data_IF_571774569634
#
_entry.id   IF_571774569634
#
_cell.length_a   1.000
_cell.length_b   1.000
_cell.length_c   1.000
_cell.angle_alpha   90.00
_cell.angle_beta   90.00
_cell.angle_gamma   90.00
#
_symmetry.space_group_name_H-M   'P 1'
#
loop_
_entity.id
_entity.type
_entity.pdbx_description
1 polymer ?
#
# COMPACT_ATOMS: atom_id res chain seq x y z
N UNK A 1 -0.11 -21.38 -25.55
CA UNK A 1 -0.18 -20.87 -23.92
C UNK A 1 0.11 -19.78 -23.78
N UNK A 2 -0.86 -18.94 -23.52
CA UNK A 2 -0.74 -17.59 -23.39
C UNK A 2 -0.91 -17.45 -21.79
N UNK A 3 0.27 -17.37 -21.36
CA UNK A 3 1.15 -16.86 -20.05
C UNK A 3 0.59 -16.14 -19.48
N UNK A 4 -0.46 -16.80 -18.98
CA UNK A 4 -1.61 -15.46 -17.67
C UNK A 4 -0.56 -15.18 -16.40
N UNK A 5 -1.31 -13.48 -17.35
CA UNK A 5 -0.66 -12.04 -16.32
C UNK A 5 -0.49 -12.78 -15.19
N UNK A 6 0.21 -12.10 -14.14
CA UNK A 6 0.33 -12.40 -12.73
C UNK A 6 -0.34 -10.58 -12.54
N UNK A 7 -1.48 -10.38 -12.06
CA UNK A 7 -1.99 -8.84 -11.30
C UNK A 7 -1.40 -8.28 -10.75
N UNK A 8 -0.79 -9.41 -9.71
CA UNK A 8 0.40 -8.55 -8.44
C UNK A 8 1.54 -7.86 -9.14
N UNK A 9 2.32 -8.70 -10.40
CA UNK A 9 3.30 -8.12 -11.05
C UNK A 9 2.65 -7.08 -11.70
N UNK A 10 1.21 -6.53 -12.10
CA UNK A 10 1.40 -5.45 -12.37
C UNK A 10 1.33 -4.34 -11.83
N UNK A 11 0.59 -4.58 -11.09
CA UNK A 11 0.63 -3.50 -9.77
C UNK A 11 2.08 -3.19 -9.35
N UNK A 12 2.98 -4.50 -8.97
CA UNK A 12 4.67 -4.04 -9.04
C UNK A 12 4.87 -2.47 -10.07
N UNK A 13 4.80 -2.92 -11.23
CA UNK A 13 5.18 -2.40 -12.24
C UNK A 13 4.19 -0.80 -11.75
N UNK A 14 3.32 -0.42 -11.64
CA UNK A 14 2.53 0.88 -11.56
C UNK A 14 3.04 1.19 -9.92
N UNK A 15 3.06 0.90 -9.17
CA UNK A 15 3.71 1.46 -7.95
C UNK A 15 5.31 1.51 -8.06
N UNK A 16 5.70 1.00 -9.09
CA UNK A 16 7.43 1.60 -9.65
C UNK A 16 7.30 2.61 -10.09
N UNK A 17 6.30 3.02 -11.11
CA UNK A 17 6.17 3.80 -12.09
C UNK A 17 6.11 5.49 -11.18
N UNK A 18 4.86 4.95 -10.02
CA UNK A 18 4.58 5.87 -9.25
C UNK A 18 5.70 6.72 -7.93
N UNK A 19 6.46 5.29 -7.57
CA UNK A 19 7.03 5.91 -6.02
C UNK A 19 8.46 6.19 -6.89
N UNK A 20 9.08 5.14 -7.85
CA UNK A 20 10.31 5.37 -7.95
C UNK A 20 10.62 6.76 -9.28
N UNK A 21 9.71 6.80 -10.53
CA UNK A 21 9.92 7.34 -11.47
C UNK A 21 9.13 8.65 -11.26
N UNK A 22 8.07 9.01 -10.17
CA UNK A 22 7.31 10.27 -10.34
C UNK A 22 6.27 10.16 -10.98
N UNK A 23 5.91 9.30 -11.66
CA UNK A 23 4.40 9.08 -12.56
C UNK A 23 3.17 9.18 -12.14
N UNK A 24 2.53 9.87 -12.38
CA UNK A 24 0.92 10.08 -11.71
C UNK A 24 -0.17 8.82 -11.40
N UNK A 25 -0.10 8.60 -10.66
CA UNK A 25 -0.88 7.49 -10.21
C UNK A 25 -2.03 6.43 -11.08
N UNK A 26 -2.97 7.60 -11.10
CA UNK A 26 -4.21 7.58 -12.49
C UNK A 26 -3.92 7.81 -13.86
N UNK A 27 -2.14 8.06 -14.15
CA UNK A 27 -2.03 7.57 -15.62
C UNK A 27 -1.20 6.36 -16.29
N UNK A 28 -0.12 6.10 -15.08
CA UNK A 28 0.44 4.66 -15.04
C UNK A 28 -0.70 3.35 -14.81
N UNK A 29 -1.75 3.71 -13.91
CA UNK A 29 -2.73 2.58 -13.84
C UNK A 29 -3.66 2.82 -15.27
N UNK A 30 -3.95 3.60 -15.63
CA UNK A 30 -4.34 3.61 -16.88
C UNK A 30 -3.90 3.10 -18.37
N UNK A 31 -2.43 3.53 -18.14
CA UNK A 31 -1.56 2.84 -19.29
C UNK A 31 -1.78 1.73 -18.86
N UNK A 32 -1.52 0.40 -18.30
CA UNK A 32 -1.69 -0.58 -17.45
C UNK A 32 -2.83 -1.37 -17.97
N UNK A 33 -4.18 -0.67 -17.78
CA UNK A 33 -5.42 -1.21 -17.70
C UNK A 33 -5.74 -1.31 -19.49
N UNK A 34 -5.12 0.09 -20.04
CA UNK A 34 -5.13 -0.13 -21.66
C UNK A 34 -4.76 -0.58 -22.58
N UNK A 35 -2.86 -1.18 -22.27
CA UNK A 35 -2.35 -2.00 -22.69
C UNK A 35 -2.71 -3.33 -22.13
N UNK A 36 -3.50 -4.02 -21.06
CA UNK A 36 -4.06 -5.27 -21.10
C UNK A 36 -5.38 -5.65 -20.86
N UNK A 37 -6.03 -4.90 -22.51
CA UNK A 37 -7.51 -5.07 -22.50
C UNK A 37 -8.43 -6.20 -22.06
N UNK A 38 -7.61 -7.53 -22.36
CA UNK A 38 -8.08 -8.29 -22.35
C UNK A 38 -8.45 -9.08 -20.64
N UNK A 39 -7.93 -8.19 -19.81
CA UNK A 39 -8.20 -8.73 -18.43
C UNK A 39 -9.61 -8.64 -17.71
N UNK A 40 -10.43 -9.56 -17.05
CA UNK A 40 -11.61 -9.32 -17.37
C UNK A 40 -11.60 -8.24 -15.73
N UNK A 41 -13.34 -8.04 -15.47
CA UNK A 41 -13.48 -7.54 -14.77
C UNK A 41 -12.79 -7.46 -13.40
N UNK A 42 -12.75 -8.63 -12.83
CA UNK A 42 -12.13 -8.72 -11.77
C UNK A 42 -10.82 -8.62 -11.39
N UNK A 43 -9.83 -8.91 -12.31
CA UNK A 43 -8.54 -8.23 -12.48
C UNK A 43 -8.50 -7.33 -12.49
N UNK A 44 -9.11 -6.44 -13.28
CA UNK A 44 -8.85 -4.64 -13.26
C UNK A 44 -9.17 -4.18 -11.77
N UNK A 45 -10.95 -4.72 -11.32
CA UNK A 45 -10.86 -4.20 -10.39
C UNK A 45 -9.69 -4.24 -9.23
N UNK A 46 -9.21 -5.68 -9.41
CA UNK A 46 -7.88 -5.87 -8.01
C UNK A 46 -6.67 -5.29 -7.92
N UNK A 47 -6.14 -5.06 -9.64
CA UNK A 47 -4.94 -4.06 -9.72
C UNK A 47 -5.59 -3.04 -9.32
N UNK A 48 -6.82 -2.18 -9.39
CA UNK A 48 -6.97 -1.15 -9.29
C UNK A 48 -6.86 -0.86 -7.62
N UNK A 49 -7.59 -1.59 -6.84
CA UNK A 49 -7.36 -1.43 -5.55
C UNK A 49 -6.18 -1.62 -4.99
N UNK A 50 -5.63 -2.72 -5.54
CA UNK A 50 -4.52 -3.42 -4.84
C UNK A 50 -3.74 -1.55 -4.63
N UNK A 51 -3.46 -1.06 -6.36
CA UNK A 51 -2.76 0.06 -6.32
C UNK A 51 -2.92 1.23 -5.80
N UNK A 52 -4.52 1.23 -5.93
CA UNK A 52 -5.05 3.00 -5.32
C UNK A 52 -4.18 2.92 -3.71
N UNK A 53 -5.16 1.32 -2.84
CA UNK A 53 -4.98 1.56 -1.83
C UNK A 53 -3.60 1.32 -1.00
N UNK A 54 -2.77 0.98 -1.76
CA UNK A 54 -1.36 0.43 -1.60
C UNK A 54 -0.83 2.21 -1.24
N UNK A 55 -1.54 2.81 -2.87
CA UNK A 55 -0.08 4.42 -2.77
C UNK A 55 -1.45 5.25 -1.06
N UNK A 56 -2.29 5.19 -1.45
CA UNK A 56 -3.32 6.10 -0.63
C UNK A 56 -2.54 5.70 1.22
N UNK A 57 -2.56 4.63 1.65
CA UNK A 57 -2.46 3.98 2.90
C UNK A 57 -0.75 3.87 3.33
N UNK A 58 -0.02 4.51 2.27
CA UNK A 58 1.45 4.26 2.09
C UNK A 58 2.20 4.67 3.42
N UNK A 59 1.77 5.79 4.26
CA UNK A 59 2.32 6.31 5.23
C UNK A 59 2.09 5.39 6.59
N UNK A 60 0.51 4.64 6.87
CA UNK A 60 0.35 4.03 7.59
C UNK A 60 1.18 1.91 7.22
N UNK A 61 1.13 1.75 6.00
CA UNK A 61 1.68 0.78 5.82
C UNK A 61 3.31 0.84 6.02
N UNK A 62 3.66 1.85 5.66
CA UNK A 62 5.44 1.58 6.14
C UNK A 62 5.75 1.89 7.65
N UNK A 63 4.63 2.35 8.61
CA UNK A 63 4.83 2.49 9.83
C UNK A 63 4.64 0.84 10.23
N UNK A 64 3.50 0.21 10.29
CA UNK A 64 3.56 -0.99 10.16
C UNK A 64 4.90 -2.02 10.04
N UNK A 65 4.83 -1.98 8.73
CA UNK A 65 6.63 -2.45 8.51
C UNK A 65 7.40 -2.24 9.16
N UNK A 66 7.59 -0.88 9.45
CA UNK A 66 8.63 -0.32 10.29
C UNK A 66 9.05 -1.27 12.10
N UNK A 67 7.53 -1.45 12.62
CA UNK A 67 7.66 -2.27 13.60
C UNK A 67 8.02 -3.66 13.74
N UNK A 68 7.85 -4.13 12.20
CA UNK A 68 8.17 -5.41 12.83
C UNK A 68 9.36 -5.66 11.53
N UNK A 69 10.11 -4.87 11.30
CA UNK A 69 11.43 -4.62 10.71
C UNK A 69 12.10 -4.67 11.25
N UNK A 70 13.36 -5.17 10.81
CA UNK A 70 15.15 -4.59 11.41
C UNK A 70 15.19 -4.10 10.22
N UNK A 71 15.19 -3.62 8.78
CA UNK A 71 15.52 -2.40 8.17
C UNK A 71 14.71 -1.73 7.40
N UNK A 72 14.48 -0.56 7.83
CA UNK A 72 13.55 0.16 7.68
C UNK A 72 13.09 0.01 6.14
N UNK A 73 11.73 0.43 6.02
CA UNK A 73 11.37 0.63 4.87
C UNK A 73 12.07 2.02 3.87
N UNK A 74 12.94 2.85 4.07
CA UNK A 74 13.46 3.23 3.44
C UNK A 74 14.92 3.40 3.15
N UNK A 75 15.44 2.24 3.67
CA UNK A 75 16.45 1.50 3.55
C UNK A 75 16.49 0.01 2.08
N UNK A 76 15.32 -0.23 1.94
CA UNK A 76 14.63 -0.93 1.40
C UNK A 76 15.11 -0.62 -0.04
N UNK A 77 15.53 -1.35 -0.93
CA UNK A 77 15.47 -1.80 -2.60
C UNK A 77 13.90 -1.59 -2.71
N UNK A 78 13.75 -0.41 -4.06
CA UNK A 78 12.69 -0.07 -4.13
C UNK A 78 11.53 -1.47 -4.75
N UNK A 79 11.98 -2.29 -5.38
CA UNK A 79 11.14 -3.87 -6.02
C UNK A 79 10.52 -3.90 -4.86
N UNK A 80 11.37 -4.59 -3.49
CA UNK A 80 11.05 -5.16 -2.60
C UNK A 80 9.85 -4.63 -1.20
N UNK A 81 10.37 -3.24 -1.22
CA UNK A 81 9.17 -2.19 -0.44
C UNK A 81 7.97 -1.95 -1.10
N UNK A 82 7.51 -2.29 -2.28
CA UNK A 82 6.77 -2.19 -2.66
C UNK A 82 5.98 -3.36 -2.68
N UNK A 83 6.76 -4.27 -3.07
CA UNK A 83 6.07 -5.77 -2.76
C UNK A 83 5.54 -6.15 -1.65
N UNK A 84 6.67 -5.67 -0.43
CA UNK A 84 6.13 -5.90 1.18
C UNK A 84 4.66 -4.62 1.10
N UNK A 85 4.83 -3.48 0.88
CA UNK A 85 3.79 -2.83 0.86
C UNK A 85 2.40 -3.08 0.48
N UNK A 86 2.54 -3.84 -0.83
CA UNK A 86 1.14 -4.77 -1.43
C UNK A 86 0.69 -4.98 -0.85
N UNK A 87 1.34 -6.32 -0.29
CA UNK A 87 0.90 -7.61 0.67
C UNK A 87 0.93 -6.84 1.72
N UNK A 88 1.12 -6.48 2.30
CA UNK A 88 0.89 -5.76 3.55
C UNK A 88 -1.00 -5.52 3.97
N UNK A 89 -0.79 -4.02 2.68
CA UNK A 89 -2.29 -3.44 2.38
C UNK A 89 -3.31 -5.01 2.03
N UNK A 90 -2.85 -6.18 1.08
CA UNK A 90 -3.82 -7.24 0.87
C UNK A 90 -4.17 -7.40 1.82
N UNK A 91 -3.26 -8.08 2.92
CA UNK A 91 -3.58 -8.59 4.17
C UNK A 91 -4.54 -7.83 5.25
N UNK A 92 -4.16 -6.81 4.80
CA UNK A 92 -5.21 -5.74 6.31
C UNK A 92 -6.64 -5.06 5.68
N UNK A 93 -6.65 -5.14 4.42
CA UNK A 93 -7.90 -4.57 3.77
C UNK A 93 -8.51 -5.42 2.75
N UNK A 94 -8.32 -6.79 2.43
CA UNK A 94 -8.51 -7.49 1.75
C UNK A 94 -9.18 -8.61 1.94
N UNK A 95 -10.36 -8.87 2.52
CA UNK A 95 -10.98 -9.87 3.35
C UNK A 95 -11.10 -11.07 2.44
N UNK A 96 -11.28 -10.87 1.17
CA UNK A 96 -11.18 -11.50 -0.01
C UNK A 96 -9.87 -12.68 -0.54
N UNK A 97 -8.75 -12.27 0.03
CA UNK A 97 -7.74 -12.27 -0.30
C UNK A 97 -7.02 -13.31 0.93
N UNK A 98 -6.64 -14.50 1.26
CA UNK A 98 -5.94 -15.24 2.44
C UNK A 98 -4.66 -14.47 2.49
N UNK A 99 -4.62 -14.13 4.16
CA UNK A 99 -3.22 -13.72 4.06
C UNK A 99 -1.97 -14.41 3.52
N UNK A 100 -1.97 -16.10 3.93
CA UNK A 100 -1.34 -16.73 3.36
C UNK A 100 -0.95 -16.72 1.46
N UNK A 101 -1.97 -16.57 1.01
CA UNK A 101 -1.84 -16.30 -0.09
C UNK A 101 -1.12 -15.06 -0.87
N UNK A 102 -1.57 -13.83 -0.23
CA UNK A 102 -0.25 -12.30 -0.25
C UNK A 102 1.28 -12.75 0.19
N UNK A 103 1.36 -13.46 1.04
CA UNK A 103 2.35 -13.51 1.77
C UNK A 103 3.16 -14.75 0.60
N UNK A 104 2.95 -15.47 0.05
CA UNK A 104 3.29 -16.70 -0.58
C UNK A 104 3.44 -15.73 -2.15
N UNK A 105 2.62 -15.41 -2.54
CA UNK A 105 2.58 -14.67 -4.17
C UNK A 105 3.71 -13.07 -3.77
N UNK A 106 3.75 -12.41 -2.81
CA UNK A 106 4.88 -11.80 -2.55
C UNK A 106 6.10 -12.75 -2.61
N UNK A 107 6.30 -13.93 -2.23
CA UNK A 107 7.60 -14.17 -2.20
C UNK A 107 7.88 -14.40 -3.39
N UNK A 108 7.28 -15.11 -3.89
CA UNK A 108 7.06 -15.74 -5.55
C UNK A 108 7.66 -14.20 -6.35
N UNK A 109 6.75 -13.36 -6.62
CA UNK A 109 7.10 -11.90 -7.05
C UNK A 109 8.48 -11.31 -6.86
N UNK A 110 9.15 -11.32 -5.74
CA UNK A 110 10.43 -11.23 -4.91
C UNK A 110 11.64 -12.33 -5.91
N UNK A 111 11.23 -13.30 -5.89
CA UNK A 111 11.97 -14.65 -6.48
C UNK A 111 12.24 -14.21 -7.85
N UNK A 112 11.09 -13.73 -8.85
CA UNK A 112 11.16 -13.47 -9.92
C UNK A 112 11.06 -12.57 -10.28
N UNK A 113 11.81 -11.25 -9.66
CA UNK A 113 12.30 -10.06 -9.97
C UNK A 113 13.89 -10.45 -9.83
N UNK A 114 14.50 -11.02 -9.24
CA UNK A 114 15.93 -11.65 -9.71
C UNK A 114 16.16 -11.58 -7.56
N UNK A 115 15.27 -11.08 -6.78
CA UNK A 115 16.09 -10.80 -5.01
C UNK A 115 16.05 -11.75 -4.36
N UNK A 116 16.36 -13.63 -4.74
CA UNK A 116 15.95 -14.95 -4.65
C UNK A 116 16.77 -14.51 -3.22
N UNK A 117 17.94 -13.92 -2.84
CA UNK A 117 18.62 -14.06 -1.62
C UNK A 117 17.50 -13.12 -0.69
N UNK A 118 16.81 -12.23 -0.94
CA UNK A 118 15.47 -11.89 0.11
C UNK A 118 14.52 -12.70 0.06
N UNK A 119 14.35 -13.69 -0.56
CA UNK A 119 13.22 -14.63 -0.43
C UNK A 119 12.96 -14.58 1.22
N UNK A 120 13.83 -15.16 2.05
CA UNK A 120 13.50 -15.66 3.51
C UNK A 120 13.31 -14.10 4.27
N UNK A 121 14.10 -12.97 4.10
CA UNK A 121 13.32 -11.64 4.86
C UNK A 121 12.25 -11.61 4.44
N UNK A 122 11.45 -11.36 3.10
CA UNK A 122 10.15 -10.84 2.47
C UNK A 122 9.13 -11.98 3.43
N UNK A 123 9.59 -13.39 3.24
CA UNK A 123 8.60 -14.83 4.13
C UNK A 123 8.70 -13.88 5.48
N UNK A 124 9.55 -13.80 6.36
CA UNK A 124 9.96 -13.92 7.55
C UNK A 124 8.97 -12.83 7.90
N UNK A 125 9.32 -11.64 7.25
CA UNK A 125 8.61 -10.35 7.74
C UNK A 125 7.11 -10.54 7.38
N UNK A 126 6.68 -11.11 6.47
CA UNK A 126 5.23 -11.00 5.94
C UNK A 126 4.58 -11.32 7.25
N UNK A 127 4.63 -13.13 7.39
CA UNK A 127 4.23 -13.75 8.33
C UNK A 127 4.58 -13.35 9.96
N UNK A 128 5.59 -12.22 10.23
CA UNK A 128 5.74 -11.99 11.34
C UNK A 128 4.48 -10.41 11.37
N UNK A 129 4.29 -9.72 10.70
CA UNK A 129 3.36 -9.07 10.33
C UNK A 129 1.93 -9.82 10.62
N UNK A 130 1.69 -11.03 9.47
CA UNK A 130 0.44 -11.76 10.03
C UNK A 130 -0.39 -12.37 11.49
N UNK A 131 0.91 -12.82 11.80
CA UNK A 131 1.05 -12.99 13.23
C UNK A 131 0.26 -12.43 14.45
N UNK A 132 0.73 -11.35 13.80
CA UNK A 132 0.49 -9.71 14.91
C UNK A 132 -0.19 -8.39 14.33
N UNK A 133 -0.99 -8.99 13.23
CA UNK A 133 -1.74 -7.77 12.45
C UNK A 133 -3.29 -7.09 13.75
N UNK A 134 -3.45 -7.60 14.49
CA UNK A 134 -4.55 -7.43 15.52
C UNK A 134 -3.52 -7.03 16.76
N UNK A 135 -2.32 -6.83 17.04
CA UNK A 135 -1.46 -6.44 17.85
C UNK A 135 -0.33 -4.98 17.59
N UNK A 136 -1.04 -4.59 16.49
CA UNK A 136 -0.23 -3.07 15.65
C UNK A 136 -0.25 -1.95 16.77
N UNK A 137 0.93 -1.26 16.78
CA UNK A 137 0.50 -0.35 17.85
C UNK A 137 0.66 0.61 17.26
N UNK A 138 -0.40 1.86 17.07
CA UNK A 138 -0.55 2.41 16.80
C UNK A 138 0.05 4.03 17.37
N UNK A 139 0.74 5.39 17.02
CA UNK A 139 1.26 6.24 17.75
C UNK A 139 0.69 6.58 18.96
N UNK A 140 0.50 7.16 19.93
CA UNK A 140 -0.15 7.83 21.34
C UNK A 140 -0.74 8.73 20.75
N UNK A 141 -1.80 9.08 20.88
CA UNK A 141 -2.65 10.54 20.54
C UNK A 141 -2.29 11.52 20.88
N UNK A 142 -0.55 11.57 22.06
CA UNK A 142 -0.07 12.60 22.91
C UNK A 142 0.61 13.47 21.84
N UNK A 143 0.83 12.66 20.91
CA UNK A 143 1.82 12.86 19.71
C UNK A 143 0.74 12.81 18.39
N UNK A 144 -0.13 13.81 18.95
CA UNK A 144 -1.57 13.90 17.92
C UNK A 144 -0.84 14.29 16.61
N UNK A 145 0.27 14.61 16.00
CA UNK A 145 0.74 14.98 14.64
C UNK A 145 1.15 13.63 13.93
N UNK A 146 2.09 12.88 14.89
CA UNK A 146 2.13 11.19 14.48
C UNK A 146 0.85 10.47 14.29
N UNK A 147 -0.03 10.53 15.04
CA UNK A 147 -1.09 9.35 15.26
C UNK A 147 -2.12 9.77 14.05
N UNK A 148 -1.82 11.40 13.59
CA UNK A 148 -3.30 11.53 12.25
C UNK A 148 -2.24 11.25 11.26
N UNK A 149 -1.16 11.58 11.20
CA UNK A 149 -0.25 11.31 10.03
C UNK A 149 -0.12 9.51 9.38
N UNK A 150 -0.24 8.63 10.88
CA UNK A 150 -0.21 7.45 10.96
C UNK A 150 -1.91 6.88 10.31
N UNK A 151 -3.08 7.04 11.08
CA UNK A 151 -4.04 6.98 11.16
C UNK A 151 -4.64 7.40 9.54
N UNK A 152 -4.20 8.23 9.54
CA UNK A 152 -5.26 8.92 7.91
C UNK A 152 -4.17 8.62 6.66
N UNK A 153 -2.94 7.98 6.95
CA UNK A 153 -2.17 8.04 6.30
C UNK A 153 -1.73 9.65 5.72
N UNK A 154 -1.87 10.92 6.18
CA UNK A 154 -1.48 11.93 5.51
C UNK A 154 -0.05 12.60 6.03
N UNK A 155 0.98 13.29 5.13
CA UNK A 155 1.76 13.39 5.40
C UNK A 155 1.90 14.84 6.58
N UNK A 156 3.07 14.79 7.15
CA UNK A 156 2.69 15.58 8.79
C UNK A 156 3.05 17.25 8.38
N UNK A 157 4.13 17.04 7.42
CA UNK A 157 3.72 18.70 7.11
C UNK A 157 2.26 19.64 6.50
N UNK A 158 1.32 18.52 5.77
CA UNK A 158 0.11 18.94 5.73
C UNK A 158 -0.41 19.29 6.82
N UNK A 159 -0.08 18.39 8.13
CA UNK A 159 -1.17 18.18 9.37
C UNK A 159 -0.79 19.54 10.21
N UNK A 160 0.53 20.11 9.87
CA UNK A 160 1.04 21.20 11.00
C UNK A 160 -0.03 22.00 10.18
N UNK A 161 0.30 22.58 8.56
CA UNK A 161 -0.47 23.65 8.36
C UNK A 161 -2.25 23.66 8.70
N UNK A 162 -2.47 22.49 8.85
CA UNK A 162 -4.47 22.47 9.28
C UNK A 162 -4.66 22.50 11.28
N UNK A 163 -3.40 21.89 11.71
CA UNK A 163 -3.72 22.09 12.69
C UNK A 163 -3.19 23.36 13.38
N UNK A 164 -2.39 24.26 12.66
CA UNK A 164 -1.72 25.51 12.85
C UNK A 164 -3.12 26.49 12.37
N UNK A 165 -4.07 26.01 11.81
CA UNK A 165 -4.99 26.94 10.80
C UNK A 165 -6.68 26.37 11.62
N UNK A 166 -6.71 25.34 12.01
CA UNK A 166 -7.87 24.86 12.39
C UNK A 166 -8.00 24.08 13.93
N UNK A 167 -9.04 24.00 14.80
CA UNK A 167 -8.81 23.09 15.91
C UNK A 167 -8.58 21.61 15.32
N UNK A 168 -8.59 20.21 16.30
CA UNK A 168 -8.35 19.18 15.86
C UNK A 168 -9.60 18.44 15.71
N UNK A 169 -10.86 19.00 16.37
CA UNK A 169 -11.80 18.15 15.92
C UNK A 169 -12.15 18.55 14.30
N UNK A 170 -11.88 19.55 13.76
CA UNK A 170 -12.04 20.27 12.48
C UNK A 170 -11.40 19.39 11.69
N UNK A 171 -10.11 18.86 11.97
CA UNK A 171 -8.98 18.27 11.34
C UNK A 171 -9.22 16.88 10.80
N UNK A 172 -9.41 16.65 12.17
CA UNK A 172 -10.24 15.09 12.13
C UNK A 172 -11.34 14.82 10.74
N UNK A 173 -12.24 15.24 10.87
CA UNK A 173 -13.46 15.67 10.03
C UNK A 173 -13.13 16.03 8.48
N UNK A 174 -12.11 17.17 8.58
CA UNK A 174 -11.63 17.00 7.11
C UNK A 174 -10.97 15.35 6.66
N UNK A 175 -10.28 15.14 7.34
CA UNK A 175 -9.50 13.43 7.42
C UNK A 175 -10.71 12.45 7.09
N UNK A 176 -11.82 12.57 7.88
CA UNK A 176 -12.28 11.12 7.57
C UNK A 176 -13.12 11.59 6.31
N UNK A 177 -13.58 12.96 5.76
CA UNK A 177 -14.06 13.17 4.35
C UNK A 177 -13.43 12.77 3.63
N UNK A 178 -11.91 12.79 3.63
CA UNK A 178 -10.89 12.42 2.55
C UNK A 178 -11.07 11.07 2.29
N UNK A 179 -11.47 10.30 3.26
CA UNK A 179 -11.22 8.56 3.11
C UNK A 179 -12.78 8.59 2.69
N UNK A 180 -13.90 8.84 3.37
CA UNK A 180 -15.56 8.24 2.84
C UNK A 180 -16.35 9.20 1.83
N UNK A 181 -15.77 10.13 1.45
CA UNK A 181 -16.75 10.41 0.38
C UNK A 181 -15.98 9.91 -0.86
N UNK A 182 -17.37 9.36 -2.16
CA UNK A 182 -16.93 8.77 -2.85
C UNK A 182 -16.16 9.81 -4.22
N UNK A 183 -14.77 9.26 -4.61
CA UNK A 183 -15.03 10.08 -5.90
C UNK A 183 -15.36 10.71 -6.46
N UNK A 184 -15.32 11.70 -7.21
CA UNK A 184 -16.37 11.99 -8.53
C UNK A 184 -16.38 11.75 -9.19
N UNK A 185 -15.50 10.79 -9.14
CA UNK A 185 -15.54 9.64 -10.72
C UNK A 185 -15.86 8.18 -10.41
N UNK A 186 -16.11 8.20 -9.47
CA UNK A 186 -16.99 6.62 -8.83
C UNK A 186 -18.45 6.97 -9.12
N UNK A 187 -18.85 8.50 -9.34
CA UNK A 187 -20.51 8.28 -9.51
C UNK A 187 -20.99 8.31 -10.74
N UNK A 188 -20.10 8.00 -11.79
CA UNK A 188 -20.30 7.69 -13.08
C UNK A 188 -20.68 6.40 -14.04
#
# INVERSE_FOLDING_TARGET
MTKSINERELVLGILLEVTRDGEHSHIALRNVLNKYQYLDKKERAFITRVTEGTLERMIELDYIINQFSKVKVNKMKPVIRNIIRSAVYQMKYMDSVPNSAACNEAVKLAVKKGFVNLKGFVNGLLRNIDRNLEQISYPDEKDLEQYLSVKYSMPTWILRQWLAAYDRESVECMLCLLYTSPSPRDTR
#
